data_IF_461689837101
#
_entry.id   IF_461689837101
#
_cell.length_a   1.000
_cell.length_b   1.000
_cell.length_c   1.000
_cell.angle_alpha   90.00
_cell.angle_beta   90.00
_cell.angle_gamma   90.00
#
_symmetry.space_group_name_H-M   'P 1'
#
loop_
_entity.id
_entity.type
_entity.pdbx_description
1 polymer ?
#
# COMPACT_ATOMS: atom_id res chain seq x y z
N UNK A 1 -18.54 10.88 -25.79
CA UNK A 1 -18.95 11.56 -24.41
C UNK A 1 -19.24 10.32 -23.51
N UNK A 2 -19.90 9.16 -23.79
CA UNK A 2 -20.16 8.47 -22.57
C UNK A 2 -18.93 7.65 -22.40
N UNK A 3 -18.27 6.99 -23.10
CA UNK A 3 -16.68 6.70 -23.18
C UNK A 3 -15.85 7.31 -22.10
N UNK A 4 -15.64 8.63 -22.29
CA UNK A 4 -15.21 9.51 -21.27
C UNK A 4 -15.73 9.59 -20.00
N UNK A 5 -16.68 9.75 -20.17
CA UNK A 5 -17.60 9.70 -18.49
C UNK A 5 -17.54 8.03 -17.73
N UNK A 6 -17.37 6.97 -18.13
CA UNK A 6 -17.52 5.53 -18.34
C UNK A 6 -15.78 5.44 -17.42
N UNK A 7 -14.89 6.04 -18.21
CA UNK A 7 -13.47 5.68 -17.97
C UNK A 7 -13.06 6.69 -16.58
N UNK A 8 -13.47 7.79 -16.85
CA UNK A 8 -13.33 9.24 -15.64
C UNK A 8 -13.98 8.28 -14.45
N UNK A 9 -15.60 7.45 -14.30
CA UNK A 9 -15.70 6.95 -13.47
C UNK A 9 -15.08 6.03 -12.84
N UNK A 10 -14.85 4.89 -13.78
CA UNK A 10 -14.23 3.59 -13.30
C UNK A 10 -12.91 4.17 -12.94
N UNK A 11 -11.69 5.32 -12.75
CA UNK A 11 -10.95 5.57 -12.38
C UNK A 11 -10.81 6.12 -10.88
N UNK A 12 -12.03 7.04 -10.81
CA UNK A 12 -12.63 7.72 -9.57
C UNK A 12 -13.14 6.64 -9.09
N UNK A 13 -14.11 5.54 -9.22
CA UNK A 13 -14.31 4.79 -8.49
C UNK A 13 -12.86 3.22 -7.68
N UNK A 14 -11.76 3.29 -8.48
CA UNK A 14 -10.55 2.73 -8.76
C UNK A 14 -10.04 3.58 -7.52
N UNK A 15 -9.52 5.09 -7.64
CA UNK A 15 -9.11 6.28 -6.26
C UNK A 15 -10.03 6.31 -5.38
N UNK A 16 -11.46 5.89 -4.97
CA UNK A 16 -12.29 5.96 -4.04
C UNK A 16 -12.38 4.76 -3.00
N UNK A 17 -12.72 3.80 -4.44
CA UNK A 17 -12.57 2.45 -3.52
C UNK A 17 -11.72 1.84 -2.78
N UNK A 18 -10.46 2.34 -3.06
CA UNK A 18 -9.07 2.36 -2.48
C UNK A 18 -8.69 2.68 -1.05
N UNK A 19 -9.35 4.01 -1.19
CA UNK A 19 -9.43 4.33 0.17
C UNK A 19 -10.42 3.32 0.94
N UNK A 20 -9.75 2.31 1.47
CA UNK A 20 -10.17 1.38 3.09
C UNK A 20 -10.66 2.27 3.52
N UNK A 21 -12.41 1.07 3.63
CA UNK A 21 -12.91 1.85 4.62
C UNK A 21 -12.15 1.71 6.13
N UNK A 22 -11.36 1.29 6.41
CA UNK A 22 -10.39 1.28 7.56
C UNK A 22 -10.26 2.86 7.75
N UNK A 23 -9.19 3.37 6.45
CA UNK A 23 -8.82 4.58 6.56
C UNK A 23 -9.78 6.15 6.40
N UNK A 24 -10.47 5.45 5.40
CA UNK A 24 -11.89 6.79 5.60
C UNK A 24 -12.54 7.02 7.22
N UNK A 25 -12.51 5.64 7.74
CA UNK A 25 -13.32 5.61 8.96
C UNK A 25 -12.26 6.39 10.11
N UNK A 26 -11.17 5.75 10.47
CA UNK A 26 -10.26 7.01 10.80
C UNK A 26 -9.67 8.41 11.08
N UNK A 27 -10.02 8.48 9.69
CA UNK A 27 -10.13 9.89 8.74
C UNK A 27 -11.42 10.66 9.59
N UNK A 28 -12.73 10.08 9.38
CA UNK A 28 -14.03 10.69 9.85
C UNK A 28 -13.93 10.31 11.54
N UNK A 29 -12.85 9.84 12.24
CA UNK A 29 -13.19 9.74 13.14
C UNK A 29 -12.11 10.90 14.15
N UNK A 30 -11.17 11.00 13.46
CA UNK A 30 -10.12 12.06 13.30
C UNK A 30 -11.05 13.58 13.58
N UNK A 31 -11.35 13.36 12.24
CA UNK A 31 -12.43 15.30 12.09
C UNK A 31 -13.51 15.38 13.17
N UNK A 32 -13.92 14.39 13.87
CA UNK A 32 -14.86 13.63 15.04
C UNK A 32 -14.12 14.67 16.08
N UNK A 33 -13.01 14.28 16.08
CA UNK A 33 -12.43 14.07 17.62
C UNK A 33 -12.53 13.21 18.55
N UNK A 34 -13.04 11.87 18.40
CA UNK A 34 -14.17 11.63 19.49
C UNK A 34 -12.67 10.05 19.12
N UNK A 35 -12.31 9.42 20.25
CA UNK A 35 -11.97 8.11 20.37
C UNK A 35 -10.43 7.98 19.51
N UNK A 36 -10.36 9.45 18.46
CA UNK A 36 -9.40 8.53 17.89
C UNK A 36 -7.85 7.87 17.91
N UNK A 37 -7.24 7.99 19.39
CA UNK A 37 -5.96 7.14 19.70
C UNK A 37 -6.41 6.09 19.94
N UNK A 38 -7.59 5.51 20.17
CA UNK A 38 -8.54 4.40 20.33
C UNK A 38 -8.82 3.44 18.96
N UNK A 39 -8.61 4.27 17.70
CA UNK A 39 -9.38 3.50 16.52
C UNK A 39 -8.14 3.46 15.47
N UNK A 40 -7.52 4.80 15.46
CA UNK A 40 -5.80 4.48 14.88
C UNK A 40 -5.06 3.44 15.81
N UNK A 41 -5.05 3.09 16.93
CA UNK A 41 -4.13 2.28 17.85
C UNK A 41 -4.80 0.39 16.89
N UNK A 42 -5.98 0.74 17.10
CA UNK A 42 -6.94 -0.64 16.59
C UNK A 42 -6.44 -1.42 15.37
N UNK A 43 -6.72 -0.10 14.25
CA UNK A 43 -6.20 -0.42 13.06
C UNK A 43 -5.20 -0.14 12.66
N UNK A 44 -3.93 0.24 12.94
CA UNK A 44 -2.76 0.07 13.39
C UNK A 44 -2.51 -1.66 13.41
N UNK A 45 -2.81 -1.83 14.98
CA UNK A 45 -2.60 -2.87 15.15
C UNK A 45 -2.95 -4.37 14.37
N UNK A 46 -4.42 -4.05 13.28
CA UNK A 46 -4.45 -4.83 12.54
C UNK A 46 -4.14 -5.21 11.42
N UNK A 47 -3.49 -3.72 11.19
CA UNK A 47 -2.47 -3.61 9.73
C UNK A 47 -1.33 -4.63 10.04
N UNK A 48 -0.35 -4.20 11.22
CA UNK A 48 0.70 -4.90 11.37
C UNK A 48 0.28 -6.86 11.51
N UNK A 49 -0.70 -7.37 12.22
CA UNK A 49 -0.96 -8.44 12.19
C UNK A 49 -1.16 -8.58 10.61
N UNK A 50 -2.06 -8.48 9.91
CA UNK A 50 -2.27 -9.08 8.46
C UNK A 50 -0.45 -8.79 7.70
N UNK A 51 0.30 -7.77 7.64
CA UNK A 51 1.38 -7.72 6.99
C UNK A 51 2.52 -8.77 7.62
N UNK A 52 2.33 -8.95 9.27
CA UNK A 52 3.11 -10.20 9.59
C UNK A 52 3.10 -11.33 9.33
N UNK A 53 1.63 -11.94 9.04
CA UNK A 53 0.49 -12.92 8.89
C UNK A 53 1.23 -13.18 7.22
N UNK A 54 1.04 -12.15 6.32
CA UNK A 54 1.47 -12.45 5.13
C UNK A 54 3.02 -12.41 4.80
N UNK A 55 3.54 -11.73 5.33
CA UNK A 55 5.36 -11.95 5.26
C UNK A 55 5.71 -13.20 5.55
N UNK A 56 4.85 -13.94 6.54
CA UNK A 56 5.34 -15.39 7.26
C UNK A 56 5.15 -16.42 6.63
N UNK A 57 3.46 -15.84 6.25
CA UNK A 57 2.77 -17.03 5.31
C UNK A 57 3.42 -16.90 4.16
N UNK A 58 3.45 -16.38 3.05
CA UNK A 58 4.15 -16.41 2.13
C UNK A 58 5.40 -15.75 1.83
N UNK A 59 6.04 -15.97 2.31
CA UNK A 59 7.89 -15.72 2.66
C UNK A 59 8.05 -17.11 2.59
N UNK A 60 7.66 -17.86 3.44
CA UNK A 60 7.82 -19.50 3.51
C UNK A 60 7.45 -19.97 2.11
N UNK A 61 6.34 -19.44 1.13
CA UNK A 61 5.94 -19.90 -0.22
C UNK A 61 6.65 -19.67 -1.03
N UNK A 62 7.10 -18.09 -0.99
CA UNK A 62 8.69 -17.82 -2.14
C UNK A 62 10.11 -18.22 -1.71
N UNK A 63 10.19 -18.64 -0.55
CA UNK A 63 11.89 -19.11 -0.68
C UNK A 63 12.27 -20.04 -1.44
N UNK A 64 11.64 -21.05 -2.43
CA UNK A 64 12.46 -21.16 -3.47
C UNK A 64 12.55 -20.44 -4.93
N UNK A 65 12.18 -19.45 -4.57
CA UNK A 65 12.11 -18.19 -6.15
C UNK A 65 13.00 -17.25 -5.83
N UNK A 66 12.82 -16.71 -4.38
CA UNK A 66 14.02 -15.99 -3.53
C UNK A 66 15.43 -16.62 -3.80
N UNK A 67 16.08 -18.13 -3.33
CA UNK A 67 17.37 -18.47 -4.01
C UNK A 67 17.44 -18.21 -5.16
N UNK A 68 16.63 -18.72 -6.53
CA UNK A 68 16.95 -18.75 -8.04
C UNK A 68 17.03 -17.28 -8.34
N UNK A 69 15.98 -16.01 -8.21
CA UNK A 69 16.18 -14.81 -8.59
C UNK A 69 16.41 -13.89 -7.81
N UNK A 70 16.22 -13.86 -6.29
CA UNK A 70 16.66 -12.78 -5.32
C UNK A 70 17.59 -11.84 -5.79
N UNK A 71 18.82 -12.39 -6.36
CA UNK A 71 19.83 -11.50 -6.39
C UNK A 71 19.73 -10.32 -7.43
N UNK A 72 18.89 -11.19 -9.00
CA UNK A 72 18.35 -10.06 -10.13
C UNK A 72 17.19 -9.23 -9.30
N UNK A 73 15.93 -9.44 -8.66
CA UNK A 73 14.98 -8.81 -8.00
C UNK A 73 15.75 -7.35 -7.00
N UNK A 74 16.71 -8.15 -6.15
CA UNK A 74 17.42 -7.09 -5.30
C UNK A 74 17.85 -6.11 -6.35
N UNK A 75 19.21 -6.46 -7.42
CA UNK A 75 19.58 -5.23 -8.33
C UNK A 75 18.73 -4.62 -8.79
N UNK A 76 17.36 -5.38 -9.59
CA UNK A 76 16.40 -4.29 -9.94
C UNK A 76 15.41 -3.16 -9.27
N UNK A 77 15.63 -3.68 -8.17
CA UNK A 77 15.00 -2.71 -6.67
C UNK A 77 15.88 -1.73 -6.23
N UNK A 78 17.08 -1.87 -6.14
CA UNK A 78 18.49 -1.39 -5.78
C UNK A 78 18.29 0.18 -6.92
N UNK A 79 18.50 -0.62 -8.64
CA UNK A 79 18.40 0.35 -9.68
C UNK A 79 17.72 1.33 -9.28
N UNK A 80 16.13 0.68 -9.69
CA UNK A 80 14.45 1.69 -9.22
C UNK A 80 14.78 2.75 -8.45
N UNK A 81 15.36 2.34 -7.07
CA UNK A 81 15.32 2.66 -5.79
C UNK A 81 16.24 4.36 -6.33
N UNK A 82 17.57 3.68 -6.68
CA UNK A 82 18.65 4.73 -7.12
C UNK A 82 18.02 5.72 -8.47
N UNK A 83 17.33 5.42 -8.68
CA UNK A 83 17.17 6.25 -10.30
C UNK A 83 15.72 7.25 -9.69
N UNK A 84 14.82 6.81 -8.91
CA UNK A 84 14.18 7.68 -7.96
C UNK A 84 14.96 8.85 -7.16
N UNK A 85 15.65 8.45 -7.04
CA UNK A 85 16.32 8.59 -5.45
C UNK A 85 17.53 10.43 -6.55
N UNK A 86 17.54 9.57 -7.29
CA UNK A 86 18.59 10.69 -8.66
C UNK A 86 17.64 11.70 -8.90
N UNK A 87 16.34 11.00 -9.55
CA UNK A 87 15.53 12.54 -10.00
C UNK A 87 15.02 13.27 -8.88
N UNK A 88 14.55 12.73 -8.00
CA UNK A 88 14.76 13.48 -6.76
C UNK A 88 15.34 14.72 -6.47
N UNK A 89 17.05 14.65 -6.44
CA UNK A 89 17.94 15.06 -6.68
C UNK A 89 17.75 16.43 -7.74
N UNK A 90 17.51 15.97 -8.76
CA UNK A 90 16.64 16.82 -9.94
C UNK A 90 16.22 17.91 -9.92
N UNK A 91 15.01 17.59 -9.26
CA UNK A 91 14.15 18.81 -8.97
C UNK A 91 13.55 19.38 -7.68
#
# INVERSE_FOLDING_TARGET
MISAALSGFALSLSLILAIGAQNSFVIRQGLLNQHVLAVVLFCGLSDMMLICLGVLGLGQLLTPVFDLYGAWLFALAALWLAGYGVLRLRN
#
